data_IF_934153946098
#
_entry.id   IF_934153946098
#
_cell.length_a   1.000
_cell.length_b   1.000
_cell.length_c   1.000
_cell.angle_alpha   90.00
_cell.angle_beta   90.00
_cell.angle_gamma   90.00
#
_symmetry.space_group_name_H-M   'P 1'
#
loop_
_entity.id
_entity.type
_entity.pdbx_description
1 polymer ?
#
# COMPACT_ATOMS: atom_id res chain seq x y z
N UNK A 1 -1.80 12.22 3.42
CA UNK A 1 -2.55 12.96 4.40
C UNK A 1 -3.99 13.93 3.67
N UNK A 2 -5.06 13.30 3.78
CA UNK A 2 -6.67 13.73 2.92
C UNK A 2 -6.60 14.76 3.60
N UNK A 3 -7.36 15.92 2.10
CA UNK A 3 -7.67 17.91 2.86
C UNK A 3 -8.43 17.79 3.95
N UNK A 4 -9.29 16.29 4.50
CA UNK A 4 -10.12 16.38 5.47
C UNK A 4 -8.86 16.33 6.98
N UNK A 5 -8.03 14.84 6.56
CA UNK A 5 -7.29 14.70 7.71
C UNK A 5 -6.52 16.11 8.07
N UNK A 6 -5.72 16.98 6.90
CA UNK A 6 -5.01 18.27 7.21
C UNK A 6 -6.25 18.98 8.18
N UNK A 7 -7.39 19.28 7.40
CA UNK A 7 -8.01 20.11 8.53
C UNK A 7 -8.41 19.82 9.78
N UNK A 8 -8.50 18.26 10.31
CA UNK A 8 -8.49 17.60 11.57
C UNK A 8 -6.94 18.16 12.15
N UNK A 9 -5.81 18.10 11.53
CA UNK A 9 -4.50 18.21 12.37
C UNK A 9 -4.96 20.05 12.27
N UNK A 10 -5.41 21.05 11.77
CA UNK A 10 -5.20 22.23 11.59
C UNK A 10 -5.49 22.94 13.18
N UNK A 11 -7.33 21.93 13.10
CA UNK A 11 -8.00 22.39 14.28
C UNK A 11 -7.46 21.88 15.34
N UNK A 12 -6.73 20.96 15.34
CA UNK A 12 -5.92 20.45 17.05
C UNK A 12 -5.14 20.91 17.53
N UNK A 13 -4.10 21.84 16.54
CA UNK A 13 -3.00 22.40 16.77
C UNK A 13 -3.32 24.04 17.14
N UNK A 14 -4.70 24.73 16.58
CA UNK A 14 -5.57 25.86 17.08
C UNK A 14 -5.74 25.21 18.55
N UNK A 15 -6.46 24.26 18.66
CA UNK A 15 -6.80 24.28 20.13
C UNK A 15 -6.03 24.11 21.01
N UNK A 16 -4.61 23.48 20.72
CA UNK A 16 -3.35 23.05 21.26
C UNK A 16 -2.76 24.64 22.06
N UNK A 17 -3.05 25.65 20.70
CA UNK A 17 -2.29 26.87 20.99
C UNK A 17 -3.05 27.91 21.83
N UNK A 18 -4.41 27.53 21.49
CA UNK A 18 -4.98 28.42 22.65
C UNK A 18 -5.50 27.33 24.04
N UNK A 19 -4.84 26.70 24.52
CA UNK A 19 -5.15 25.71 25.82
C UNK A 19 -6.16 25.03 25.77
N UNK A 20 -7.03 25.23 24.86
CA UNK A 20 -8.43 24.80 25.26
C UNK A 20 -8.67 22.94 24.55
N UNK A 21 -7.73 22.60 24.40
CA UNK A 21 -7.25 21.01 24.08
C UNK A 21 -7.79 19.74 24.63
N UNK A 22 -9.24 20.04 24.87
CA UNK A 22 -9.32 18.80 25.88
C UNK A 22 -8.80 17.12 25.92
N UNK A 23 -8.32 16.25 26.98
CA UNK A 23 -8.52 15.06 26.24
C UNK A 23 -9.36 14.17 25.43
N UNK A 24 -10.97 14.68 25.36
CA UNK A 24 -11.88 13.76 24.71
C UNK A 24 -11.48 14.59 23.28
N UNK A 25 -11.40 15.85 22.92
CA UNK A 25 -11.13 16.55 21.42
C UNK A 25 -9.99 15.59 21.00
N UNK A 26 -9.02 15.35 21.91
CA UNK A 26 -7.81 15.10 21.09
C UNK A 26 -7.60 13.49 20.85
N UNK A 27 -8.78 12.80 21.43
CA UNK A 27 -9.07 11.01 21.24
C UNK A 27 -9.65 11.38 19.53
N UNK A 28 -11.02 12.07 19.91
CA UNK A 28 -12.02 12.24 18.80
C UNK A 28 -11.31 12.65 17.77
N UNK A 29 -10.24 13.68 17.77
CA UNK A 29 -9.14 14.01 16.11
C UNK A 29 -8.56 13.08 16.08
N UNK A 30 -8.29 12.06 16.94
CA UNK A 30 -7.17 10.50 16.75
C UNK A 30 -7.77 9.93 16.34
N UNK A 31 -9.32 9.28 16.58
CA UNK A 31 -9.94 8.99 15.95
C UNK A 31 -10.65 9.24 14.38
N UNK A 32 -11.02 10.51 14.23
CA UNK A 32 -11.15 11.29 12.98
C UNK A 32 -10.29 10.78 12.20
N UNK A 33 -9.07 11.07 12.82
CA UNK A 33 -7.55 10.81 11.77
C UNK A 33 -7.98 9.41 11.26
N UNK A 34 -8.17 8.71 11.94
CA UNK A 34 -8.02 6.69 11.42
C UNK A 34 -9.42 6.39 10.37
N UNK A 35 -10.26 7.31 10.67
CA UNK A 35 -11.66 7.07 10.47
C UNK A 35 -11.74 6.55 8.74
N UNK A 36 -10.94 7.23 8.31
CA UNK A 36 -10.86 7.38 6.67
C UNK A 36 -9.61 5.98 6.08
N UNK A 37 -9.58 5.14 6.91
CA UNK A 37 -8.61 3.93 6.79
C UNK A 37 -8.92 3.19 5.30
N UNK A 38 -8.86 3.73 4.04
CA UNK A 38 -8.83 3.06 3.11
C UNK A 38 -7.80 2.12 2.93
N UNK A 39 -7.81 0.55 2.31
CA UNK A 39 -7.20 -0.16 1.98
C UNK A 39 -6.67 0.17 0.31
N UNK A 40 -5.15 0.28 0.53
CA UNK A 40 -4.22 0.55 -0.45
C UNK A 40 -4.08 -0.53 -1.27
N UNK A 41 -4.06 -1.18 -2.54
CA UNK A 41 -3.53 -2.24 -2.64
C UNK A 41 -2.07 -2.02 -3.56
N UNK A 42 -1.51 -3.38 -3.83
CA UNK A 42 -0.16 -3.18 -4.46
C UNK A 42 -0.02 -4.62 -5.17
N UNK A 43 -0.12 -4.98 -5.99
CA UNK A 43 0.05 -5.81 -7.06
C UNK A 43 1.20 -6.31 -7.78
N UNK A 44 1.96 -7.32 -7.51
CA UNK A 44 3.43 -7.35 -8.03
C UNK A 44 3.52 -8.35 -8.62
N UNK A 45 3.98 -8.37 -9.65
CA UNK A 45 4.59 -9.81 -10.10
C UNK A 45 5.80 -9.66 -10.57
N UNK A 46 6.19 -11.07 -10.01
CA UNK A 46 7.85 -11.25 -10.12
C UNK A 46 8.44 -12.32 -10.35
N UNK A 47 9.44 -12.13 -10.81
CA UNK A 47 10.08 -13.01 -11.77
C UNK A 47 10.52 -14.72 -11.43
N UNK A 48 10.43 -14.53 -10.00
CA UNK A 48 10.28 -15.99 -9.49
C UNK A 48 9.54 -15.69 -7.78
N UNK A 49 8.82 -16.74 -7.19
CA UNK A 49 8.39 -17.07 -5.71
C UNK A 49 8.92 -16.22 -4.42
N UNK A 50 9.97 -16.10 -4.69
CA UNK A 50 11.16 -15.25 -3.83
C UNK A 50 10.97 -13.84 -3.61
N UNK A 51 10.45 -13.32 -2.54
CA UNK A 51 10.36 -11.37 -2.01
C UNK A 51 11.77 -10.65 -2.53
N UNK A 52 12.75 -11.22 -2.94
CA UNK A 52 13.91 -10.39 -3.52
C UNK A 52 14.09 -11.04 -4.87
N UNK A 53 13.08 -11.16 -5.53
CA UNK A 53 12.97 -11.19 -7.23
C UNK A 53 12.66 -9.73 -7.72
N UNK A 54 12.94 -9.51 -8.92
CA UNK A 54 12.86 -8.65 -9.35
C UNK A 54 10.98 -8.43 -9.90
N UNK A 55 10.62 -7.50 -9.89
CA UNK A 55 9.04 -7.43 -9.97
C UNK A 55 9.58 -6.43 -11.66
N UNK A 56 8.28 -7.58 -12.52
CA UNK A 56 8.40 -7.37 -14.03
C UNK A 56 6.84 -6.27 -14.02
N UNK A 57 6.09 -6.54 -13.11
CA UNK A 57 4.55 -5.60 -13.41
C UNK A 57 4.20 -5.31 -12.08
N UNK A 58 3.59 -4.11 -12.19
CA UNK A 58 2.99 -3.68 -10.85
C UNK A 58 2.09 -3.17 -11.19
N UNK A 59 0.78 -2.73 -10.37
CA UNK A 59 -0.35 -2.04 -10.52
C UNK A 59 -0.70 -2.07 -8.96
N UNK A 60 -0.57 -0.50 -8.76
CA UNK A 60 -1.17 0.19 -7.62
C UNK A 60 -2.68 0.56 -7.50
N UNK A 61 -3.50 0.55 -6.41
CA UNK A 61 -5.08 1.13 -5.94
C UNK A 61 -4.41 1.68 -4.84
N UNK A 62 -5.05 2.92 -5.20
CA UNK A 62 -4.61 3.75 -3.83
C UNK A 62 -6.31 5.18 -3.80
N UNK A 63 -6.55 5.01 -2.53
CA UNK A 63 -7.95 5.14 -1.91
C UNK A 63 -9.30 5.14 -3.29
N UNK A 64 -9.11 3.70 -3.35
CA UNK A 64 -10.00 2.98 -4.92
C UNK A 64 -10.25 3.40 -5.93
N UNK A 65 -8.55 4.16 -6.28
CA UNK A 65 -8.92 4.40 -8.20
C UNK A 65 -7.44 3.62 -8.32
N UNK A 66 -7.21 3.43 -9.27
CA UNK A 66 -6.20 2.42 -10.36
C UNK A 66 -5.20 3.60 -10.54
N UNK A 67 -3.74 3.29 -9.84
CA UNK A 67 -2.95 4.65 -10.16
C UNK A 67 -1.92 3.87 -10.89
N UNK A 68 -1.66 4.18 -12.21
CA UNK A 68 -0.72 3.57 -13.08
C UNK A 68 1.02 4.33 -12.72
N UNK A 69 1.53 3.20 -12.90
CA UNK A 69 3.15 3.26 -12.33
C UNK A 69 3.64 4.25 -13.15
N UNK A 70 5.12 4.10 -13.34
CA UNK A 70 6.07 5.45 -14.14
C UNK A 70 5.89 4.37 -15.64
N UNK A 71 6.13 4.54 -16.86
CA UNK A 71 6.23 3.89 -17.88
C UNK A 71 7.39 3.52 -18.16
N UNK A 72 8.60 3.78 -17.30
CA UNK A 72 10.01 2.95 -17.60
C UNK A 72 10.10 2.59 -15.73
N UNK A 73 10.41 0.99 -15.99
CA UNK A 73 10.07 -0.06 -14.75
C UNK A 73 11.33 0.37 -13.62
N UNK A 74 12.32 1.17 -14.26
CA UNK A 74 13.40 1.82 -13.36
C UNK A 74 12.98 2.71 -12.64
N UNK A 75 11.94 3.78 -13.18
CA UNK A 75 11.53 4.61 -12.18
C UNK A 75 10.28 3.91 -11.45
N UNK A 76 9.74 2.90 -11.29
CA UNK A 76 9.61 2.35 -10.19
C UNK A 76 9.70 2.18 -8.77
N UNK A 77 8.59 2.90 -7.41
CA UNK A 77 9.08 2.77 -6.00
C UNK A 77 9.54 1.59 -5.62
N UNK A 78 9.38 0.45 -6.34
CA UNK A 78 10.24 -0.67 -5.55
C UNK A 78 10.46 -1.53 -6.71
N UNK A 79 11.63 -2.44 -7.05
CA UNK A 79 12.05 -3.25 -8.03
C UNK A 79 12.01 -4.25 -7.16
N UNK A 80 12.07 -5.22 -5.72
CA UNK A 80 11.49 -6.17 -5.30
C UNK A 80 10.25 -6.14 -4.03
N UNK A 81 9.26 -7.45 -4.31
CA UNK A 81 8.67 -7.08 -3.08
C UNK A 81 9.03 -7.07 -1.76
N UNK A 82 10.09 -7.19 -1.68
CA UNK A 82 10.68 -6.73 -0.26
C UNK A 82 11.14 -5.18 -0.23
N UNK A 83 11.46 -4.46 -1.06
CA UNK A 83 11.60 -3.08 -0.93
C UNK A 83 9.99 -2.52 -0.57
N UNK A 84 8.90 -2.99 -1.43
CA UNK A 84 7.47 -2.64 -0.52
C UNK A 84 7.29 -2.98 1.32
N UNK A 85 7.69 -4.80 1.42
CA UNK A 85 7.49 -4.63 2.91
C UNK A 85 8.22 -4.05 3.38
N UNK A 86 9.41 -3.10 3.12
CA UNK A 86 10.66 -2.68 4.40
C UNK A 86 9.73 -1.32 4.09
N UNK A 87 8.70 -1.07 2.98
CA UNK A 87 7.95 0.35 3.11
C UNK A 87 6.93 0.35 3.67
N UNK A 88 6.76 -0.79 4.65
CA UNK A 88 5.52 -1.12 5.41
C UNK A 88 4.09 -1.57 4.79
N UNK A 89 4.52 -2.10 3.65
CA UNK A 89 3.26 -2.97 2.64
C UNK A 89 3.55 -4.34 3.93
N UNK A 90 2.14 -4.69 3.80
CA UNK A 90 1.97 -6.15 4.61
C UNK A 90 1.35 -7.54 3.34
N UNK A 91 1.87 -8.04 3.50
CA UNK A 91 1.59 -9.29 2.37
C UNK A 91 0.36 -9.96 2.59
N UNK A 92 -0.77 -10.19 1.51
CA UNK A 92 -2.25 -10.38 1.85
C UNK A 92 -2.29 -11.96 0.97
N UNK A 93 -1.05 -11.93 -0.16
CA UNK A 93 -1.45 -13.04 -0.98
C UNK A 93 0.04 -13.26 -1.07
N UNK A 94 0.69 -14.47 -1.51
CA UNK A 94 2.06 -15.16 -1.77
C UNK A 94 1.46 -15.58 -3.10
N UNK A 95 2.51 -15.69 -3.65
CA UNK A 95 2.80 -16.49 -5.13
C UNK A 95 2.33 -17.98 -4.82
N UNK A 96 1.17 -18.52 -5.83
CA UNK A 96 0.62 -19.65 -5.89
C UNK A 96 0.88 -20.78 -6.46
N UNK A 97 2.18 -21.65 -5.55
CA UNK A 97 2.71 -22.72 -6.63
C UNK A 97 2.17 -23.70 -6.95
N UNK A 98 1.21 -24.25 -6.97
CA UNK A 98 0.34 -25.04 -7.35
C UNK A 98 -0.46 -24.20 -8.86
N UNK A 99 -0.67 -22.73 -8.87
CA UNK A 99 -0.55 -22.61 -10.41
C UNK A 99 0.73 -22.69 -11.31
N UNK A 100 1.69 -22.79 -10.90
CA UNK A 100 3.16 -22.98 -11.57
C UNK A 100 3.31 -24.40 -11.99
N UNK A 101 2.70 -25.57 -11.91
CA UNK A 101 2.60 -27.00 -12.29
C UNK A 101 1.32 -27.21 -13.25
N UNK A 102 0.46 -26.19 -13.51
CA UNK A 102 -0.38 -26.22 -14.52
C UNK A 102 0.27 -25.54 -15.84
N UNK A 103 1.23 -25.00 -16.30
CA UNK A 103 1.69 -23.76 -17.17
C UNK A 103 3.74 -24.59 -17.16
N UNK A 104 3.82 -25.41 -17.10
CA UNK A 104 5.20 -26.03 -17.51
C UNK A 104 5.38 -24.90 -18.59
N UNK A 105 4.57 -24.96 -19.91
CA UNK A 105 5.44 -24.68 -21.29
C UNK A 105 5.27 -23.29 -21.19
N UNK A 106 4.08 -22.10 -20.42
CA UNK A 106 3.50 -20.88 -20.60
C UNK A 106 3.11 -20.22 -19.03
N UNK A 107 4.23 -20.13 -18.01
CA UNK A 107 3.46 -19.60 -16.72
C UNK A 107 3.10 -18.28 -17.37
N UNK A 108 1.44 -17.84 -17.00
CA UNK A 108 0.78 -16.92 -17.72
C UNK A 108 1.35 -15.53 -17.10
N UNK A 109 2.72 -15.61 -16.08
CA UNK A 109 2.93 -14.66 -14.93
C UNK A 109 2.30 -15.11 -13.72
N UNK A 110 0.96 -15.68 -14.08
CA UNK A 110 -0.09 -15.75 -12.56
C UNK A 110 0.42 -16.14 -11.18
N UNK A 111 1.82 -17.07 -11.80
CA UNK A 111 2.32 -17.99 -10.44
C UNK A 111 3.32 -17.17 -9.39
N UNK A 112 3.87 -15.86 -10.15
CA UNK A 112 4.59 -15.01 -9.54
C UNK A 112 4.28 -13.65 -8.79
N UNK A 113 2.70 -13.70 -8.77
CA UNK A 113 2.25 -12.77 -8.13
C UNK A 113 2.14 -12.41 -6.23
N UNK A 114 2.64 -11.20 -6.04
CA UNK A 114 2.00 -10.83 -4.55
C UNK A 114 1.05 -9.99 -4.30
N UNK A 115 0.52 -9.85 -3.79
CA UNK A 115 -0.48 -9.02 -3.56
C UNK A 115 0.05 -8.23 -1.63
N UNK A 116 -0.37 -7.08 -1.79
CA UNK A 116 0.17 -6.35 -0.79
C UNK A 116 -0.94 -5.66 -0.16
N UNK A 117 -0.70 -4.84 0.87
CA UNK A 117 -2.07 -4.25 1.39
C UNK A 117 -1.52 -2.86 2.19
N UNK A 118 -1.56 -1.76 1.97
CA UNK A 118 -1.01 -0.76 3.01
C UNK A 118 -2.42 0.46 3.98
N UNK A 119 -2.33 0.68 5.38
CA UNK A 119 -3.79 1.47 5.41
C UNK A 119 -3.34 2.62 5.16
N UNK A 120 -3.84 3.86 4.38
CA UNK A 120 -4.10 4.82 3.90
C UNK A 120 -5.19 5.66 4.88
#
# INVERSE_FOLDING_TARGET
>A
MTPEQSAIAAQLEGERAAGTLSAEGLREGLAALCADRRQDLLYLHATSTSPSSQIVAMTRVAGGKIVEPPADPDDWPYQTPLDAINDGWRVIAFPNTALLALSADDPQGLGFEFILEKWS
#
